data_IF_998237115132
#
_entry.id   IF_998237115132
#
_cell.length_a   1.000
_cell.length_b   1.000
_cell.length_c   1.000
_cell.angle_alpha   90.00
_cell.angle_beta   90.00
_cell.angle_gamma   90.00
#
_symmetry.space_group_name_H-M   'P 1'
#
loop_
_entity.id
_entity.type
_entity.pdbx_description
1 polymer ?
#
# COMPACT_ATOMS: atom_id res chain seq x y z
N UNK A 1 -5.30 -10.02 -35.35
CA UNK A 1 -5.31 -8.58 -34.36
C UNK A 1 -5.12 -8.99 -33.21
N UNK A 2 -4.02 -8.20 -32.65
CA UNK A 2 -3.03 -8.14 -31.51
C UNK A 2 -3.40 -8.39 -30.14
N UNK A 3 -4.15 -8.96 -29.30
CA UNK A 3 -4.59 -8.85 -28.00
C UNK A 3 -4.04 -8.00 -27.28
N UNK A 4 -4.03 -6.78 -26.18
CA UNK A 4 -3.36 -6.50 -24.98
C UNK A 4 -3.13 -7.05 -23.77
N UNK A 5 -1.86 -6.45 -23.46
CA UNK A 5 -1.34 -7.47 -22.27
C UNK A 5 -2.62 -7.48 -21.14
N UNK A 6 -3.42 -6.65 -20.96
CA UNK A 6 -4.78 -6.36 -20.22
C UNK A 6 -5.27 -7.80 -20.04
N UNK A 7 -5.50 -7.69 -21.52
CA UNK A 7 -7.28 -8.38 -21.87
C UNK A 7 -5.98 -10.14 -21.48
N UNK A 8 -4.80 -10.08 -22.27
CA UNK A 8 -4.50 -11.18 -21.82
C UNK A 8 -3.99 -11.76 -20.13
N UNK A 9 -4.14 -11.07 -19.71
CA UNK A 9 -3.72 -10.88 -18.04
C UNK A 9 -4.73 -11.55 -17.29
N UNK A 10 -5.70 -10.67 -17.64
CA UNK A 10 -7.05 -10.75 -17.25
C UNK A 10 -7.87 -12.46 -17.83
N UNK A 11 -7.84 -12.63 -18.86
CA UNK A 11 -7.86 -13.88 -19.25
C UNK A 11 -7.03 -15.09 -18.82
N UNK A 12 -5.95 -15.15 -18.55
CA UNK A 12 -4.87 -15.82 -18.15
C UNK A 12 -4.92 -16.34 -16.21
N UNK A 13 -5.41 -15.11 -15.74
CA UNK A 13 -5.38 -15.12 -14.68
C UNK A 13 -6.87 -15.06 -13.88
N UNK A 14 -8.10 -15.28 -14.77
CA UNK A 14 -9.36 -15.31 -14.06
C UNK A 14 -10.16 -14.02 -13.26
N UNK A 15 -9.58 -12.81 -14.05
CA UNK A 15 -8.89 -11.47 -13.09
C UNK A 15 -7.82 -10.83 -13.00
N UNK A 16 -7.69 -9.63 -13.16
CA UNK A 16 -6.89 -9.07 -12.30
C UNK A 16 -6.56 -8.76 -11.04
N UNK A 17 -5.67 -9.29 -10.81
CA UNK A 17 -5.09 -9.23 -8.83
C UNK A 17 -3.69 -8.66 -8.96
N UNK A 18 -3.89 -7.63 -8.61
CA UNK A 18 -2.34 -6.74 -8.08
C UNK A 18 -1.90 -7.18 -6.94
N UNK A 19 -1.16 -7.80 -6.59
CA UNK A 19 -0.82 -8.62 -5.17
C UNK A 19 0.18 -7.56 -4.27
N UNK A 20 0.38 -7.21 -3.01
CA UNK A 20 0.82 -6.19 -1.91
C UNK A 20 2.43 -6.64 -1.96
N UNK A 21 2.77 -5.63 -1.59
CA UNK A 21 4.59 -6.32 -1.26
C UNK A 21 4.83 -6.19 -0.16
N UNK A 22 4.19 -7.14 0.69
CA UNK A 22 4.78 -7.62 2.02
C UNK A 22 5.94 -8.86 1.52
N UNK A 23 6.59 -8.99 0.94
CA UNK A 23 7.71 -10.11 0.84
C UNK A 23 8.83 -8.99 0.94
N UNK A 24 9.84 -9.77 1.07
CA UNK A 24 11.46 -9.14 1.46
C UNK A 24 12.32 -9.82 0.20
N UNK A 25 12.43 -10.12 -1.01
CA UNK A 25 12.61 -11.20 -1.47
C UNK A 25 13.36 -10.34 -3.14
N UNK A 26 12.97 -8.85 -2.69
CA UNK A 26 13.60 -8.12 -3.74
C UNK A 26 14.18 -6.84 -3.01
N UNK A 27 14.70 -5.39 -4.12
CA UNK A 27 14.62 -4.77 -3.64
C UNK A 27 13.95 -3.62 -3.19
N UNK A 28 12.77 -3.75 -3.63
CA UNK A 28 11.88 -2.31 -3.42
C UNK A 28 11.50 -2.47 -1.75
N UNK A 29 11.96 -3.75 -1.01
CA UNK A 29 12.15 -3.77 0.35
C UNK A 29 12.49 -2.19 0.98
N UNK A 30 13.79 -1.94 1.80
CA UNK A 30 13.80 -0.58 1.62
C UNK A 30 13.17 1.04 1.45
N UNK A 31 12.98 0.51 0.04
CA UNK A 31 11.91 2.12 -0.23
C UNK A 31 10.60 1.92 0.28
N UNK A 32 9.75 0.84 0.07
CA UNK A 32 8.51 0.89 0.67
C UNK A 32 8.59 0.57 2.37
N UNK A 33 8.77 -0.98 3.16
CA UNK A 33 8.88 -0.85 3.87
C UNK A 33 10.07 0.13 4.85
N UNK A 34 10.81 0.91 5.01
CA UNK A 34 11.37 1.58 5.71
C UNK A 34 11.13 2.71 5.39
N UNK A 35 10.80 3.64 3.88
CA UNK A 35 10.93 4.89 3.76
C UNK A 35 9.98 5.29 3.33
N UNK A 36 8.56 4.51 3.05
CA UNK A 36 7.43 4.81 2.60
C UNK A 36 7.07 5.22 1.12
N UNK A 37 8.11 4.90 0.64
CA UNK A 37 8.02 5.74 -1.11
C UNK A 37 7.47 4.02 -1.87
N UNK A 38 6.40 4.92 -2.57
CA UNK A 38 6.06 3.69 -3.58
C UNK A 38 6.23 3.17 -4.39
N UNK A 39 6.24 1.82 -4.32
CA UNK A 39 7.17 0.63 -5.14
C UNK A 39 6.38 -0.03 -5.68
N UNK A 40 6.94 -1.07 -6.46
CA UNK A 40 6.40 -1.69 -7.85
C UNK A 40 6.88 -2.43 -8.26
N UNK A 41 6.87 -4.08 -8.31
CA UNK A 41 7.53 -5.40 -8.98
C UNK A 41 6.76 -5.50 -10.06
N UNK A 42 6.75 -6.32 -10.81
CA UNK A 42 6.39 -6.21 -12.18
C UNK A 42 7.18 -7.42 -12.78
N UNK A 43 6.82 -8.71 -12.77
CA UNK A 43 7.14 -9.79 -14.07
C UNK A 43 6.35 -10.66 -14.36
N UNK A 44 6.96 -11.71 -15.56
CA UNK A 44 5.77 -12.48 -16.28
C UNK A 44 6.27 -13.92 -15.83
N UNK A 45 5.02 -14.74 -15.28
CA UNK A 45 5.54 -16.02 -14.94
C UNK A 45 5.17 -16.18 -13.90
N UNK A 46 5.28 -17.42 -13.97
CA UNK A 46 5.48 -18.07 -11.96
C UNK A 46 6.93 -18.24 -11.78
N UNK A 47 7.52 -18.64 -10.52
CA UNK A 47 8.32 -19.70 -9.77
C UNK A 47 9.27 -20.29 -10.63
N UNK A 48 10.33 -20.33 -10.70
CA UNK A 48 11.51 -21.12 -11.84
C UNK A 48 11.85 -22.08 -11.18
N UNK A 49 11.75 -23.50 -11.49
CA UNK A 49 12.49 -24.21 -10.30
C UNK A 49 14.07 -24.11 -10.66
N UNK A 50 14.59 -23.70 -11.50
CA UNK A 50 16.54 -23.82 -11.14
C UNK A 50 16.70 -22.37 -10.86
N UNK A 51 15.96 -21.16 -10.08
CA UNK A 51 16.49 -20.01 -9.98
C UNK A 51 17.74 -20.36 -8.39
N UNK A 52 18.45 -19.64 -8.85
CA UNK A 52 20.01 -19.90 -8.07
C UNK A 52 20.89 -21.18 -7.95
N UNK A 53 20.54 -21.86 -9.29
CA UNK A 53 21.54 -23.39 -9.84
C UNK A 53 21.90 -22.33 -10.90
N UNK A 54 22.53 -23.67 -11.44
CA UNK A 54 23.36 -23.81 -12.37
C UNK A 54 22.32 -23.74 -14.03
N UNK A 55 21.41 -24.23 -13.60
CA UNK A 55 20.69 -24.30 -14.87
C UNK A 55 19.81 -22.73 -14.83
N UNK A 56 19.67 -21.55 -14.50
CA UNK A 56 19.66 -20.58 -14.68
C UNK A 56 20.75 -19.95 -15.76
N UNK A 57 20.44 -20.17 -16.95
CA UNK A 57 21.14 -20.10 -18.08
C UNK A 57 20.24 -19.49 -19.45
N UNK A 58 21.11 -18.21 -20.24
CA UNK A 58 20.34 -17.46 -21.37
C UNK A 58 19.92 -18.99 -22.32
N UNK A 59 20.48 -19.99 -22.59
CA UNK A 59 20.11 -20.80 -23.49
C UNK A 59 18.89 -21.61 -22.61
N UNK A 60 18.48 -21.58 -21.66
CA UNK A 60 17.11 -22.17 -21.01
C UNK A 60 15.91 -20.80 -21.09
N UNK A 61 16.20 -19.47 -20.79
CA UNK A 61 15.51 -18.57 -21.02
C UNK A 61 15.48 -18.37 -22.58
N UNK A 62 16.55 -18.53 -23.77
CA UNK A 62 15.87 -18.48 -25.25
C UNK A 62 14.97 -20.24 -25.70
N UNK A 63 15.35 -20.77 -25.14
CA UNK A 63 14.54 -22.28 -25.45
C UNK A 63 13.07 -22.42 -24.57
N UNK A 64 13.13 -22.10 -23.72
CA UNK A 64 11.85 -22.44 -22.88
C UNK A 64 11.25 -21.38 -22.19
N UNK A 65 12.36 -20.33 -21.51
CA UNK A 65 11.66 -19.44 -20.37
C UNK A 65 10.82 -18.16 -20.98
N UNK A 66 11.54 -17.45 -22.68
CA UNK A 66 10.58 -17.03 -23.40
C UNK A 66 11.58 -16.77 -24.49
N UNK A 67 11.08 -17.70 -25.33
CA UNK A 67 11.53 -18.16 -26.87
C UNK A 67 10.99 -16.99 -27.62
N UNK A 68 11.54 -15.90 -28.56
CA UNK A 68 11.79 -14.94 -29.11
C UNK A 68 11.46 -14.01 -27.96
N UNK A 69 11.78 -14.22 -26.88
CA UNK A 69 12.27 -12.47 -26.05
C UNK A 69 10.30 -11.61 -26.12
N UNK A 70 9.41 -12.42 -26.39
CA UNK A 70 8.48 -11.11 -26.60
C UNK A 70 7.89 -11.05 -25.34
N UNK A 71 7.96 -11.53 -24.04
CA UNK A 71 7.47 -10.92 -22.57
C UNK A 71 8.29 -10.62 -22.18
N UNK A 72 9.66 -10.46 -22.21
CA UNK A 72 11.01 -8.88 -21.90
C UNK A 72 10.68 -8.26 -23.00
N UNK A 73 10.13 -8.30 -24.04
CA UNK A 73 9.58 -7.19 -24.85
C UNK A 73 8.55 -6.39 -24.10
N UNK A 74 7.15 -6.93 -24.06
CA UNK A 74 6.22 -6.70 -22.94
C UNK A 74 6.44 -5.70 -21.61
N UNK A 75 7.18 -6.44 -20.97
CA UNK A 75 7.52 -6.31 -19.57
C UNK A 75 8.48 -5.27 -19.74
N UNK A 76 9.39 -4.58 -20.95
CA UNK A 76 10.19 -3.80 -21.09
C UNK A 76 9.44 -2.51 -21.63
N UNK A 77 8.26 -2.65 -22.38
CA UNK A 77 7.14 -1.59 -22.79
C UNK A 77 6.47 -1.25 -21.53
N UNK A 78 6.01 -2.12 -20.75
CA UNK A 78 5.60 -1.71 -19.50
C UNK A 78 6.14 -0.72 -18.32
N UNK A 79 7.41 -0.99 -18.33
CA UNK A 79 8.25 -0.42 -17.34
C UNK A 79 8.42 1.11 -17.99
N UNK A 80 8.90 1.25 -19.35
CA UNK A 80 9.51 2.32 -20.19
C UNK A 80 8.00 3.58 -20.01
N UNK A 81 6.73 2.63 -20.04
CA UNK A 81 5.36 3.47 -20.50
C UNK A 81 5.01 4.00 -18.75
N UNK A 82 5.11 3.23 -17.80
CA UNK A 82 5.23 3.60 -16.09
C UNK A 82 5.98 4.79 -15.84
N UNK A 83 7.66 4.39 -16.55
CA UNK A 83 8.55 5.23 -15.98
C UNK A 83 8.35 6.40 -17.28
N UNK A 84 8.36 7.02 -17.99
CA UNK A 84 7.58 7.82 -18.90
C UNK A 84 6.13 8.81 -18.13
N UNK A 85 5.22 7.55 -17.99
CA UNK A 85 4.22 8.85 -16.97
C UNK A 85 4.84 9.15 -15.29
N UNK A 86 5.47 8.78 -14.83
CA UNK A 86 5.90 9.16 -13.32
C UNK A 86 6.84 10.13 -13.77
N UNK A 87 7.56 10.43 -14.56
CA UNK A 87 8.83 12.02 -15.14
C UNK A 87 8.33 12.50 -15.56
N UNK A 88 7.09 12.46 -16.92
CA UNK A 88 6.20 13.38 -17.71
C UNK A 88 5.17 13.77 -17.38
N UNK A 89 3.87 12.91 -16.50
CA UNK A 89 2.61 13.25 -16.14
C UNK A 89 2.46 14.58 -15.66
N UNK A 90 1.85 15.99 -15.76
CA UNK A 90 1.90 16.71 -15.04
C UNK A 90 1.47 16.85 -13.51
N UNK A 91 0.54 15.56 -13.51
CA UNK A 91 -0.05 14.96 -12.26
C UNK A 91 0.42 13.92 -12.26
N UNK A 92 0.85 13.62 -10.96
CA UNK A 92 1.12 12.10 -10.41
C UNK A 92 0.39 11.03 -10.22
N UNK A 93 0.56 9.97 -11.50
CA UNK A 93 -0.92 9.15 -11.92
C UNK A 93 -1.18 7.85 -10.30
N UNK A 94 -0.59 8.34 -9.17
CA UNK A 94 -1.64 7.75 -8.15
C UNK A 94 -2.87 7.85 -7.67
N UNK A 95 -3.23 6.57 -7.62
CA UNK A 95 -4.87 6.21 -7.59
C UNK A 95 -5.07 5.72 -5.42
N UNK A 96 -5.66 7.16 -5.12
CA UNK A 96 -5.59 6.51 -3.84
C UNK A 96 -7.30 6.51 -3.28
N UNK A 97 -8.02 6.45 -4.27
CA UNK A 97 -9.53 5.71 -4.46
C UNK A 97 -9.45 4.21 -4.56
N UNK A 98 -8.58 3.97 -5.31
CA UNK A 98 -8.37 2.09 -5.42
C UNK A 98 -7.86 2.04 -4.15
N UNK A 99 -6.69 2.20 -4.17
CA UNK A 99 -6.20 2.48 -2.41
C UNK A 99 -7.27 1.79 -1.80
N UNK A 100 -8.01 3.38 -1.20
CA UNK A 100 -9.00 3.26 -0.04
C UNK A 100 -9.98 2.08 -0.81
N UNK A 101 -10.11 1.67 -1.20
CA UNK A 101 -11.08 0.09 -1.82
C UNK A 101 -10.53 -0.51 -1.54
N UNK A 102 -9.64 -0.82 -1.59
CA UNK A 102 -8.46 -1.94 -1.07
C UNK A 102 -8.18 -2.32 0.28
N UNK A 103 -8.57 -0.97 0.95
CA UNK A 103 -7.91 -1.08 2.26
C UNK A 103 -9.50 -1.16 3.05
N UNK A 104 -10.53 -1.07 2.49
CA UNK A 104 -12.09 -1.57 2.46
C UNK A 104 -11.73 -3.17 2.54
N UNK A 105 -11.44 -3.44 1.40
CA UNK A 105 -11.42 -5.04 1.54
C UNK A 105 -10.69 -5.97 2.10
N UNK A 106 -9.59 -5.28 2.57
CA UNK A 106 -8.60 -5.92 3.46
C UNK A 106 -9.20 -5.94 5.07
N UNK A 107 -10.06 -4.82 5.06
CA UNK A 107 -11.07 -4.49 6.55
C UNK A 107 -11.98 -5.47 6.68
N UNK A 108 -12.80 -5.91 5.51
CA UNK A 108 -13.81 -6.36 5.38
C UNK A 108 -13.19 -8.35 5.75
N UNK A 109 -11.89 -8.74 5.42
CA UNK A 109 -10.98 -9.56 4.98
C UNK A 109 -10.85 -10.21 6.89
N UNK A 110 -10.43 -9.21 7.54
CA UNK A 110 -9.67 -8.92 8.44
C UNK A 110 -11.52 -9.07 9.57
N UNK A 111 -12.14 -8.82 8.89
CA UNK A 111 -14.11 -8.76 10.18
C UNK A 111 -13.81 -10.14 9.98
N UNK A 112 -13.83 -10.80 9.00
CA UNK A 112 -14.43 -12.26 8.88
C UNK A 112 -13.43 -13.18 9.63
N UNK A 113 -12.18 -12.93 9.65
CA UNK A 113 -11.14 -13.82 10.61
C UNK A 113 -11.01 -13.54 11.83
N UNK A 114 -11.38 -12.50 12.04
CA UNK A 114 -11.51 -12.27 14.13
C UNK A 114 -12.86 -12.22 14.76
N UNK A 115 -13.73 -12.45 13.99
CA UNK A 115 -15.58 -12.33 14.19
C UNK A 115 -15.74 -10.29 15.05
N UNK A 116 -14.73 -9.66 14.54
CA UNK A 116 -14.63 -8.65 15.42
C UNK A 116 -15.19 -7.40 14.26
N UNK A 117 -16.32 -7.07 14.80
CA UNK A 117 -16.98 -6.23 14.21
C UNK A 117 -17.13 -4.65 14.73
N UNK A 118 -16.86 -4.74 15.46
CA UNK A 118 -16.33 -3.19 16.24
C UNK A 118 -15.04 -2.46 16.19
N UNK A 119 -13.64 -3.34 15.63
CA UNK A 119 -12.83 -2.87 15.36
C UNK A 119 -12.76 -2.40 13.27
N UNK A 120 -13.67 -3.34 12.72
CA UNK A 120 -14.25 -3.09 11.41
C UNK A 120 -14.58 -1.71 11.42
N UNK A 121 -16.17 -1.65 12.02
CA UNK A 121 -16.70 -0.42 12.31
C UNK A 121 -15.65 1.06 12.53
N UNK A 122 -14.71 0.98 13.46
CA UNK A 122 -13.76 1.90 13.14
C UNK A 122 -12.94 2.31 12.18
N UNK A 123 -12.20 1.30 11.64
CA UNK A 123 -10.97 1.67 10.53
C UNK A 123 -12.08 1.59 9.40
N UNK A 124 -13.45 1.26 9.02
CA UNK A 124 -14.17 1.72 8.22
C UNK A 124 -14.38 3.33 7.87
N UNK A 125 -14.59 4.18 9.24
CA UNK A 125 -15.20 5.60 9.74
C UNK A 125 -13.69 6.27 9.20
N UNK A 126 -12.43 5.70 9.55
CA UNK A 126 -11.36 6.36 8.31
C UNK A 126 -10.86 6.03 7.05
N UNK A 127 -10.98 4.94 6.82
CA UNK A 127 -11.24 4.73 5.50
C UNK A 127 -12.40 5.69 4.42
N UNK A 128 -13.43 5.69 4.92
CA UNK A 128 -14.16 6.44 4.32
C UNK A 128 -13.99 7.71 4.15
N UNK A 129 -12.84 8.48 5.48
CA UNK A 129 -12.19 9.63 5.07
C UNK A 129 -11.68 9.92 4.55
N UNK A 130 -10.45 8.69 3.88
CA UNK A 130 -9.75 8.73 2.93
C UNK A 130 -10.27 8.52 1.77
N UNK A 131 -10.86 8.04 1.38
CA UNK A 131 -11.61 8.04 0.08
C UNK A 131 -12.29 9.13 -0.21
N UNK A 132 -13.06 9.99 0.50
CA UNK A 132 -13.31 11.15 0.20
C UNK A 132 -11.88 12.54 0.01
N UNK A 133 -11.44 11.90 0.98
CA UNK A 133 -9.87 12.63 0.24
C UNK A 133 -8.85 12.98 -0.54
N UNK A 134 -9.30 11.31 -1.07
CA UNK A 134 -8.74 11.15 -2.58
C UNK A 134 -10.22 11.51 -3.41
N UNK A 135 -11.59 12.07 -3.35
CA UNK A 135 -12.23 12.08 -4.12
C UNK A 135 -11.74 13.74 -4.59
N UNK A 136 -11.87 14.05 -3.38
CA UNK A 136 -11.10 15.59 -3.35
C UNK A 136 -10.20 16.10 -4.29
N UNK A 137 -8.93 15.58 -3.94
CA UNK A 137 -7.39 15.73 -4.86
C UNK A 137 -8.24 14.81 -6.26
N UNK A 138 -9.12 13.94 -6.51
CA UNK A 138 -8.80 14.16 -7.74
C UNK A 138 -9.83 15.22 -8.91
N UNK A 139 -10.98 15.68 -8.03
CA UNK A 139 -11.57 16.79 -8.65
C UNK A 139 -10.70 17.65 -8.57
N UNK A 140 -9.72 18.15 -7.68
CA UNK A 140 -8.47 19.01 -7.50
C UNK A 140 -7.65 19.20 -9.03
N UNK A 141 -7.20 17.96 -9.55
CA UNK A 141 -6.75 17.47 -10.49
C UNK A 141 -7.12 17.79 -11.79
N UNK A 142 -8.57 17.25 -12.00
CA UNK A 142 -9.17 17.82 -13.31
C UNK A 142 -9.39 19.10 -13.59
N UNK A 143 -9.64 19.92 -12.44
CA UNK A 143 -9.94 21.74 -12.25
C UNK A 143 -8.19 22.09 -12.74
N UNK A 144 -7.40 21.93 -12.72
CA UNK A 144 -5.86 22.15 -12.49
C UNK A 144 -5.95 22.30 -14.12
N UNK A 145 -5.88 24.14 -14.54
CA UNK A 145 -4.64 24.26 -15.59
C UNK A 145 -4.01 23.80 -15.63
N UNK A 146 -3.38 22.68 -17.06
CA UNK A 146 -2.07 22.37 -16.81
C UNK A 146 -0.89 22.99 -17.93
N UNK A 147 -1.41 24.24 -18.01
CA UNK A 147 -0.83 25.17 -19.60
C UNK A 147 -0.54 26.81 -18.53
N UNK A 148 -1.02 26.85 -17.53
CA UNK A 148 -1.23 28.15 -17.07
C UNK A 148 0.19 27.79 -16.03
N UNK A 149 1.15 29.01 -16.17
CA UNK A 149 2.17 28.97 -15.54
C UNK A 149 1.49 29.43 -13.70
N UNK A 150 0.83 29.95 -13.40
CA UNK A 150 0.29 30.45 -12.28
C UNK A 150 -0.46 29.13 -11.71
N UNK A 151 -0.40 27.96 -11.96
CA UNK A 151 -0.76 27.07 -12.10
C UNK A 151 0.22 26.22 -11.67
N UNK A 152 1.19 26.53 -11.75
CA UNK A 152 2.74 25.52 -11.78
C UNK A 152 2.53 24.57 -9.91
N UNK A 153 2.83 25.83 -8.70
CA UNK A 153 2.66 26.19 -7.91
C UNK A 153 1.60 25.27 -7.13
N UNK A 154 0.43 25.48 -7.53
CA UNK A 154 -0.78 24.49 -7.51
C UNK A 154 -0.43 22.77 -7.95
N UNK A 155 0.19 22.68 -8.79
CA UNK A 155 0.44 21.32 -9.34
C UNK A 155 1.34 20.42 -8.45
N UNK A 156 2.78 21.63 -7.95
CA UNK A 156 3.94 21.05 -6.98
C UNK A 156 3.19 20.85 -6.01
N UNK A 157 2.18 21.83 -5.16
CA UNK A 157 1.79 21.06 -4.35
C UNK A 157 0.98 20.06 -3.98
N UNK A 158 0.13 20.09 -5.22
CA UNK A 158 -0.76 18.55 -5.48
C UNK A 158 -0.09 17.27 -5.37
N UNK A 159 1.18 17.76 -6.41
CA UNK A 159 1.96 16.39 -6.39
C UNK A 159 2.82 15.68 -5.20
N UNK A 160 2.99 16.59 -4.39
CA UNK A 160 3.58 16.98 -3.31
C UNK A 160 2.80 15.92 -2.23
N UNK A 161 1.68 16.44 -1.77
CA UNK A 161 0.88 15.74 -1.59
C UNK A 161 0.53 13.90 -1.59
N UNK A 162 0.29 13.88 -3.16
CA UNK A 162 0.37 12.55 -3.47
C UNK A 162 1.56 11.52 -3.01
N UNK A 163 2.60 12.08 -3.32
CA UNK A 163 3.94 11.66 -3.06
C UNK A 163 4.59 11.21 -1.33
N UNK A 164 3.95 12.45 -0.18
CA UNK A 164 4.46 12.30 0.98
C UNK A 164 2.86 11.16 1.76
N UNK A 165 1.58 11.02 0.90
CA UNK A 165 0.77 10.14 1.54
C UNK A 165 1.17 9.03 2.05
N UNK A 166 1.82 7.80 1.34
CA UNK A 166 2.51 6.77 1.43
C UNK A 166 3.21 6.96 3.20
N UNK A 167 3.82 7.78 2.79
CA UNK A 167 5.18 8.06 3.98
C UNK A 167 4.09 8.21 5.51
N UNK A 168 2.43 8.52 5.00
CA UNK A 168 1.90 8.61 6.13
C UNK A 168 1.64 7.40 7.13
N UNK A 169 1.55 6.35 6.47
CA UNK A 169 1.49 4.43 6.85
C UNK A 169 3.07 3.94 7.77
N UNK A 170 4.26 5.26 7.67
CA UNK A 170 5.34 4.64 8.46
C UNK A 170 5.14 5.20 9.91
N UNK A 171 5.38 4.15 10.87
CA UNK A 171 5.38 4.54 12.25
C UNK A 171 7.18 4.73 12.25
N UNK A 172 7.74 5.60 13.34
CA UNK A 172 8.86 5.63 13.59
C UNK A 172 9.92 4.56 14.16
N UNK A 173 8.92 4.04 15.50
CA UNK A 173 9.59 2.79 16.17
C UNK A 173 9.45 2.22 15.06
N UNK A 174 8.31 1.76 14.28
CA UNK A 174 8.30 0.61 13.65
C UNK A 174 7.36 -0.83 14.29
N UNK A 175 7.66 -1.90 13.75
CA UNK A 175 6.58 -2.99 14.00
C UNK A 175 7.27 -3.38 15.42
N UNK A 176 6.55 -3.77 15.98
CA UNK A 176 7.01 -4.25 17.89
C UNK A 176 7.84 -5.86 17.56
N UNK A 177 9.07 -5.42 18.33
CA UNK A 177 10.33 -6.56 17.55
C UNK A 177 10.99 -6.21 16.39
N UNK A 178 10.29 -5.61 15.17
CA UNK A 178 11.20 -5.49 13.90
C UNK A 178 11.03 -4.31 13.31
N UNK A 179 11.61 -3.45 14.52
CA UNK A 179 11.39 -1.83 14.44
C UNK A 179 11.83 -1.34 12.90
N UNK A 180 13.00 -2.45 11.91
CA UNK A 180 13.17 -2.03 10.50
C UNK A 180 11.98 -1.62 9.36
N UNK A 181 11.12 -2.32 10.00
CA UNK A 181 9.86 -2.31 9.47
C UNK A 181 9.32 -1.42 9.66
N UNK A 182 8.83 -0.27 9.24
CA UNK A 182 7.74 0.67 9.51
C UNK A 182 6.89 0.99 9.12
N UNK A 183 6.50 0.40 7.82
CA UNK A 183 4.98 0.72 7.36
C UNK A 183 4.24 -0.45 7.79
N UNK A 184 3.30 0.61 8.33
CA UNK A 184 1.67 -0.21 8.87
C UNK A 184 0.81 -0.88 7.92
N UNK A 185 0.86 -0.89 6.86
CA UNK A 185 0.10 -1.46 5.81
C UNK A 185 0.78 -2.46 5.35
N UNK A 186 1.97 -2.85 5.15
CA UNK A 186 2.66 -3.60 4.23
C UNK A 186 4.05 -3.67 4.36
N UNK A 187 4.07 -5.09 5.05
CA UNK A 187 5.78 -5.48 5.82
C UNK A 187 5.17 -7.11 5.65
N UNK A 188 6.26 -7.60 5.64
CA UNK A 188 6.39 -9.31 5.83
C UNK A 188 5.77 -9.54 7.62
N UNK A 189 4.96 -10.41 7.85
CA UNK A 189 4.37 -11.05 8.81
C UNK A 189 5.41 -11.68 9.60
N UNK A 190 5.64 -11.39 10.53
CA UNK A 190 6.56 -12.36 11.79
C UNK A 190 6.18 -13.92 11.52
N UNK A 191 5.12 -14.38 11.13
CA UNK A 191 4.54 -15.73 11.04
C UNK A 191 4.55 -16.08 9.48
N UNK A 192 5.43 -16.73 8.91
CA UNK A 192 5.41 -16.62 7.29
C UNK A 192 4.40 -17.92 6.71
N UNK A 193 3.30 -18.41 7.48
CA UNK A 193 2.64 -19.22 7.35
C UNK A 193 1.38 -18.21 7.38
N UNK A 194 1.21 -16.95 8.00
CA UNK A 194 0.55 -16.42 8.04
C UNK A 194 -0.95 -16.24 6.43
N UNK A 195 -1.85 -15.70 6.62
CA UNK A 195 -2.40 -15.35 5.44
C UNK A 195 -2.59 -13.84 4.78
N UNK A 196 -2.33 -13.41 5.81
CA UNK A 196 -2.52 -11.92 5.82
C UNK A 196 -1.40 -11.21 5.12
N UNK A 197 -1.32 -10.72 3.77
CA UNK A 197 -0.29 -9.80 3.42
C UNK A 197 -0.43 -8.25 3.54
N UNK A 198 -1.26 -8.13 4.79
CA UNK A 198 -1.47 -6.59 4.81
C UNK A 198 -1.65 -6.66 6.55
N UNK A 199 -1.81 -5.49 7.20
CA UNK A 199 -1.71 -4.70 8.03
C UNK A 199 -0.52 -5.92 9.33
N UNK A 200 0.58 -5.89 8.43
CA UNK A 200 1.81 -7.17 9.70
C UNK A 200 1.58 -6.48 11.32
N UNK A 201 1.07 -5.87 11.92
CA UNK A 201 1.40 -5.80 13.42
C UNK A 201 0.17 -6.72 13.88
N UNK A 202 -1.29 -6.46 13.04
CA UNK A 202 -2.09 -7.01 13.77
C UNK A 202 -1.87 -8.53 13.44
N UNK A 203 -1.68 -8.70 12.52
CA UNK A 203 -1.12 -10.84 11.90
C UNK A 203 -0.35 -11.24 13.01
N UNK A 204 0.96 -10.22 13.48
CA UNK A 204 1.94 -10.44 14.26
C UNK A 204 0.94 -10.39 15.79
N UNK A 205 -0.03 -9.51 15.84
CA UNK A 205 -0.62 -9.88 17.45
C UNK A 205 -1.47 -10.94 17.83
N UNK A 206 -1.75 -11.33 15.91
CA UNK A 206 -3.03 -12.64 16.16
C UNK A 206 -2.13 -14.19 16.35
N UNK A 207 -0.69 -14.38 15.43
CA UNK A 207 -0.03 -14.88 15.55
C UNK A 207 0.95 -15.38 17.44
N UNK A 208 1.23 -14.18 17.96
CA UNK A 208 1.93 -14.30 19.53
C UNK A 208 0.91 -14.51 20.63
N UNK A 209 -0.26 -15.25 19.67
CA UNK A 209 -1.62 -15.51 21.14
C UNK A 209 -1.68 -16.64 21.60
N UNK A 210 -0.99 -17.34 21.11
CA UNK A 210 -0.28 -19.27 21.73
C UNK A 210 -0.64 -18.85 23.41
N UNK A 211 -0.30 -18.08 24.12
CA UNK A 211 0.54 -18.04 25.71
C UNK A 211 -0.32 -16.62 26.37
N UNK A 212 -1.50 -15.85 25.61
CA UNK A 212 -2.21 -14.61 26.30
C UNK A 212 -3.13 -15.36 26.51
N UNK A 213 -3.87 -14.76 27.82
CA UNK A 213 -5.26 -14.47 27.96
C UNK A 213 -6.28 -13.97 26.92
N UNK A 214 -7.53 -14.24 26.89
CA UNK A 214 -8.61 -13.41 26.01
C UNK A 214 -8.33 -12.16 26.04
N UNK A 215 -8.30 -11.33 26.84
CA UNK A 215 -8.14 -10.25 27.41
C UNK A 215 -7.26 -9.36 26.97
N UNK A 216 -5.95 -9.98 27.10
CA UNK A 216 -4.79 -9.40 26.36
C UNK A 216 -4.47 -9.28 24.97
N UNK A 217 -5.09 -10.71 24.50
CA UNK A 217 -5.16 -10.97 23.33
C UNK A 217 -6.14 -9.78 22.39
N UNK A 218 -7.12 -9.46 22.95
CA UNK A 218 -7.89 -8.38 21.95
C UNK A 218 -7.23 -7.18 22.72
N UNK A 219 -6.89 -6.42 23.03
CA UNK A 219 -6.38 -5.60 23.54
C UNK A 219 -5.23 -5.27 22.97
N UNK A 220 -4.38 -6.22 22.47
CA UNK A 220 -2.86 -6.05 21.86
C UNK A 220 -4.10 -5.92 20.54
N UNK A 221 -4.79 -6.81 19.80
CA UNK A 221 -5.16 -6.22 18.75
C UNK A 221 -5.70 -4.93 17.95
N UNK A 222 -6.26 -4.61 19.03
CA UNK A 222 -6.96 -3.33 19.22
C UNK A 222 -6.24 -2.24 19.33
N UNK A 223 -4.64 -2.65 20.11
CA UNK A 223 -3.87 -1.59 20.13
C UNK A 223 -3.49 -1.17 18.56
N UNK A 224 -3.19 -2.12 17.72
CA UNK A 224 -2.87 -2.23 16.55
C UNK A 224 -3.83 -1.75 15.35
N UNK A 225 -4.83 -2.19 15.72
CA UNK A 225 -6.31 -1.56 14.71
C UNK A 225 -5.78 -0.15 14.96
N UNK A 226 -5.44 0.81 16.25
CA UNK A 226 -5.78 1.54 16.52
C UNK A 226 -5.05 2.68 15.80
N UNK A 227 -3.04 2.20 15.31
CA UNK A 227 -2.27 2.44 15.33
C UNK A 227 -2.27 2.35 13.44
N UNK A 228 -3.06 1.35 12.97
CA UNK A 228 -3.35 1.51 11.57
C UNK A 228 -4.33 2.66 11.18
N UNK A 229 -5.62 2.41 11.52
CA UNK A 229 -6.58 3.71 12.02
C UNK A 229 -5.98 5.51 11.95
N UNK A 230 -5.22 5.03 12.91
CA UNK A 230 -4.48 6.40 12.60
C UNK A 230 -3.59 6.85 11.44
N UNK A 231 -2.76 6.35 11.33
CA UNK A 231 -1.87 5.85 9.97
C UNK A 231 -2.91 6.21 9.02
N UNK A 232 -4.21 5.78 8.99
CA UNK A 232 -5.26 6.03 7.28
C UNK A 232 -5.36 7.28 8.15
N UNK A 233 -5.99 7.81 8.98
CA UNK A 233 -6.83 9.13 9.33
C UNK A 233 -5.23 10.38 8.75
N UNK A 234 -4.38 10.28 9.26
CA UNK A 234 -3.00 11.14 8.39
C UNK A 234 -3.03 10.91 6.90
N UNK A 235 -2.67 10.09 6.45
CA UNK A 235 -2.97 9.62 4.97
C UNK A 235 -4.22 10.55 4.48
N UNK A 236 -4.93 10.68 5.27
CA UNK A 236 -6.51 11.56 4.50
C UNK A 236 -5.95 12.82 4.79
N UNK A 237 -5.38 13.23 6.01
CA UNK A 237 -5.21 14.75 6.24
C UNK A 237 -4.05 14.85 5.53
N UNK A 238 -3.05 14.16 4.68
CA UNK A 238 -2.05 14.90 3.98
C UNK A 238 -2.50 15.22 2.63
N UNK A 239 -3.68 13.95 2.26
CA UNK A 239 -4.22 14.46 1.19
C UNK A 239 -4.95 15.39 1.17
N UNK A 240 -5.44 16.07 1.98
CA UNK A 240 -6.18 17.48 2.20
C UNK A 240 -5.09 18.74 2.21
N UNK A 241 -3.62 18.18 2.30
CA UNK A 241 -2.50 19.31 2.41
C UNK A 241 -2.82 19.75 4.34
N UNK A 242 -3.62 18.87 5.22
CA UNK A 242 -3.05 19.38 6.55
C UNK A 242 -2.22 18.78 6.95
N UNK A 243 -0.97 19.72 6.83
CA UNK A 243 0.64 19.38 7.17
C UNK A 243 0.71 18.86 8.73
N UNK A 244 0.25 20.42 9.22
CA UNK A 244 0.47 20.79 11.00
C UNK A 244 -0.75 21.10 11.64
N UNK A 245 -1.87 20.56 11.35
CA UNK A 245 -2.78 20.02 12.73
C UNK A 245 -2.61 19.20 13.88
N UNK A 246 -1.48 18.45 13.65
CA UNK A 246 -1.29 17.38 14.59
C UNK A 246 -0.62 17.68 16.07
N UNK A 247 0.21 18.96 15.85
CA UNK A 247 0.97 19.15 17.13
C UNK A 247 -0.05 20.40 18.02
N UNK A 248 -1.26 20.39 17.87
CA UNK A 248 -1.74 21.39 18.93
C UNK A 248 -2.18 20.39 20.10
N UNK A 249 -1.72 20.22 21.29
CA UNK A 249 -2.43 19.97 22.47
C UNK A 249 -3.61 19.75 22.26
N UNK A 250 -4.52 18.65 22.00
CA UNK A 250 -5.91 18.47 22.61
C UNK A 250 -6.01 18.95 24.04
N UNK A 251 -6.18 20.13 24.33
CA UNK A 251 -7.29 20.61 25.39
C UNK A 251 -8.57 19.93 25.29
N UNK A 252 -8.46 18.61 26.26
CA UNK A 252 -9.42 18.51 27.24
C UNK A 252 -9.53 18.99 28.52
N UNK A 253 -10.51 19.75 28.48
CA UNK A 253 -10.81 20.49 29.48
C UNK A 253 -11.83 19.25 30.54
N UNK A 254 -11.31 18.61 31.25
CA UNK A 254 -12.09 17.94 32.60
C UNK A 254 -12.94 19.16 33.31
N UNK A 255 -14.13 19.17 32.98
CA UNK A 255 -14.78 19.82 34.12
C UNK A 255 -15.49 18.94 35.33
N UNK A 256 -14.29 19.56 35.91
CA UNK A 256 -15.25 19.10 37.52
C UNK A 256 -15.56 20.41 38.31
N UNK A 257 -17.13 20.09 38.16
CA UNK A 257 -17.51 21.07 39.46
C UNK A 257 -19.04 20.14 39.86
N UNK A 258 -19.13 20.90 41.16
CA UNK A 258 -18.56 21.71 42.24
C UNK A 258 -17.80 20.79 43.20
#
# INVERSE_FOLDING_TARGET
>A
MGKMVHDTWNEMNGGINIERLARVDSDFSPFLHHAGIPSVDLYYGKEFPGYHTALDSYDWMAKHGDPLFLRHLAITEIWGLLALRLADDPVLPFDYEAYASQLQEHTNTFAVMLNNRQAVNLMNGFINNLSGAAMEVLKEAKQLDLYDEHSMMRRRLLNDRLLLTERSFLQADGLRGRGWFKHLLYSPPEDYDSKLSFFPGIADAISRLGNLSAEERQVAVQHEVWKVSRAIQRAAGVLRGEFSQQNAPSNFSFSVAP
#
